data_IF_054256695107
#
_entry.id   IF_054256695107
#
_cell.length_a   1.000
_cell.length_b   1.000
_cell.length_c   1.000
_cell.angle_alpha   90.00
_cell.angle_beta   90.00
_cell.angle_gamma   90.00
#
_symmetry.space_group_name_H-M   'P 1'
#
loop_
_entity.id
_entity.type
_entity.pdbx_description
1 polymer ?
#
# COMPACT_ATOMS: atom_id res chain seq x y z
N UNK A 1 5.17 1.62 12.81
CA UNK A 1 5.59 0.20 12.73
C UNK A 1 5.55 -0.83 11.45
N UNK A 2 5.62 -1.53 11.22
CA UNK A 2 5.53 -2.79 9.90
C UNK A 2 3.85 -3.40 10.48
N UNK A 3 3.47 -4.18 8.93
CA UNK A 3 2.82 -4.68 8.75
C UNK A 3 2.14 -6.15 10.03
N UNK A 4 1.29 -6.35 10.10
CA UNK A 4 1.14 -7.30 11.21
C UNK A 4 2.03 -7.17 12.79
N UNK A 5 3.13 -5.83 13.48
CA UNK A 5 3.84 -5.89 14.12
C UNK A 5 3.08 -6.03 15.04
N UNK A 6 2.11 -6.10 15.63
CA UNK A 6 1.52 -6.38 16.96
C UNK A 6 0.57 -7.57 16.25
N UNK A 7 1.25 -9.47 16.49
CA UNK A 7 0.32 -10.30 15.72
C UNK A 7 -1.05 -10.52 16.77
N UNK A 8 -1.37 -10.03 17.52
CA UNK A 8 -2.59 -10.09 18.45
C UNK A 8 -3.97 -9.67 17.58
N UNK A 9 -5.06 -9.68 17.79
CA UNK A 9 -5.82 -8.94 17.16
C UNK A 9 -6.25 -7.63 17.73
N UNK A 10 -6.81 -6.61 17.35
CA UNK A 10 -6.73 -4.98 18.08
C UNK A 10 -7.61 -5.42 18.87
N UNK A 11 -9.08 -5.95 19.04
CA UNK A 11 -9.72 -6.50 20.26
C UNK A 11 -8.91 -6.79 21.80
N UNK A 12 -8.12 -8.07 21.46
CA UNK A 12 -7.30 -8.48 22.37
C UNK A 12 -6.04 -7.57 22.99
N UNK A 13 -5.13 -6.32 21.38
CA UNK A 13 -4.50 -5.32 21.83
C UNK A 13 -4.51 -4.38 22.11
N UNK A 14 -6.06 -3.94 22.65
CA UNK A 14 -6.42 -2.48 23.61
C UNK A 14 -5.59 -2.35 24.44
N UNK A 15 -5.59 -2.88 25.82
CA UNK A 15 -4.96 -2.21 26.71
C UNK A 15 -3.29 -1.55 26.48
N UNK A 16 -2.84 -2.55 25.36
CA UNK A 16 -1.50 -2.56 25.12
C UNK A 16 -1.30 -1.28 24.51
N UNK A 17 -2.04 -1.17 23.54
CA UNK A 17 -2.22 0.21 22.09
C UNK A 17 -2.64 1.58 23.21
N UNK A 18 -3.36 1.23 24.33
CA UNK A 18 -3.90 2.63 24.88
C UNK A 18 -2.70 3.44 26.01
N UNK A 19 -1.93 2.11 26.35
CA UNK A 19 0.01 2.46 26.89
C UNK A 19 0.33 3.14 26.18
N UNK A 20 0.61 2.56 24.78
CA UNK A 20 1.74 3.32 23.55
C UNK A 20 1.05 4.49 23.11
N UNK A 21 0.17 4.73 23.26
CA UNK A 21 -0.76 5.87 22.85
C UNK A 21 -0.50 6.84 24.02
N UNK A 22 -0.66 6.48 25.23
CA UNK A 22 -0.51 7.74 26.28
C UNK A 22 1.25 7.78 26.64
N UNK A 23 2.05 6.81 26.08
CA UNK A 23 3.10 7.40 26.08
C UNK A 23 3.71 8.06 24.48
N UNK A 24 3.04 8.25 23.79
CA UNK A 24 3.09 8.52 22.81
C UNK A 24 2.48 9.98 23.13
N UNK A 25 1.42 10.41 23.41
CA UNK A 25 0.76 11.47 23.65
C UNK A 25 1.90 12.19 24.65
N UNK A 26 2.18 11.47 25.33
CA UNK A 26 3.38 12.01 26.73
C UNK A 26 4.62 12.69 25.71
N UNK A 27 5.28 12.36 24.69
CA UNK A 27 6.22 12.46 23.74
C UNK A 27 6.00 13.56 22.87
N UNK A 28 4.98 13.83 22.73
CA UNK A 28 4.17 15.07 21.65
C UNK A 28 4.54 13.60 20.60
N UNK A 29 4.32 12.81 20.17
CA UNK A 29 4.42 12.47 18.72
C UNK A 29 2.88 11.27 18.67
N UNK A 30 3.27 11.15 16.97
CA UNK A 30 2.22 10.23 16.64
C UNK A 30 2.77 8.75 16.46
N UNK A 31 1.99 7.49 16.33
CA UNK A 31 2.11 5.91 16.05
C UNK A 31 1.45 5.78 15.22
N UNK A 32 2.13 4.84 14.10
CA UNK A 32 1.25 4.36 13.10
C UNK A 32 1.94 2.93 12.93
N UNK A 33 0.67 2.09 13.38
CA UNK A 33 1.03 0.69 13.81
C UNK A 33 -0.01 -0.15 12.99
N UNK A 34 0.82 -1.38 12.00
CA UNK A 34 0.24 -2.23 11.38
C UNK A 34 -0.45 -3.61 12.68
N UNK A 35 -1.72 -3.71 12.33
CA UNK A 35 -2.36 -4.59 13.41
C UNK A 35 -4.08 -5.59 12.79
N UNK A 36 -3.66 -6.69 13.18
CA UNK A 36 -4.96 -7.21 12.30
C UNK A 36 -6.62 -6.90 13.15
N UNK A 37 -7.48 -6.42 12.46
CA UNK A 37 -8.77 -6.04 13.55
C UNK A 37 -9.57 -6.96 13.03
N UNK A 38 -10.73 -7.36 13.81
CA UNK A 38 -11.65 -8.68 13.63
C UNK A 38 -12.99 -7.72 14.48
N UNK A 39 -13.97 -7.34 13.52
CA UNK A 39 -15.25 -7.09 13.87
C UNK A 39 -16.20 -7.97 14.39
N UNK A 40 -17.44 -7.32 15.08
CA UNK A 40 -18.52 -8.36 15.74
C UNK A 40 -18.52 -9.04 14.89
N UNK A 41 -19.15 -8.55 13.55
CA UNK A 41 -20.41 -9.61 12.47
C UNK A 41 -19.26 -10.87 11.71
N UNK A 42 -17.78 -10.99 12.26
CA UNK A 42 -16.66 -12.03 11.64
C UNK A 42 -16.09 -11.19 10.81
N UNK A 43 -16.18 -10.12 10.28
CA UNK A 43 -14.83 -9.45 9.43
C UNK A 43 -13.70 -9.01 9.58
N UNK A 44 -12.49 -9.62 9.15
CA UNK A 44 -11.31 -9.64 9.54
C UNK A 44 -10.21 -8.36 8.59
N UNK A 45 -9.72 -7.82 9.02
CA UNK A 45 -8.83 -7.21 8.19
C UNK A 45 -7.65 -6.65 8.49
N UNK A 46 -6.65 -6.78 7.53
CA UNK A 46 -5.25 -6.37 7.51
C UNK A 46 -5.33 -4.58 7.90
N UNK A 47 -4.95 -4.22 8.89
CA UNK A 47 -5.05 -2.79 9.59
C UNK A 47 -4.05 -2.14 9.31
N UNK A 48 -3.74 -0.51 9.21
CA UNK A 48 -3.03 0.19 9.90
C UNK A 48 -3.80 0.96 11.11
N UNK A 49 -3.47 1.25 12.14
CA UNK A 49 -3.82 2.32 12.71
C UNK A 49 -2.84 3.40 13.25
N UNK A 50 -3.60 4.63 12.91
CA UNK A 50 -3.29 5.77 13.95
C UNK A 50 -3.73 5.93 15.11
N UNK A 51 -2.65 6.27 16.26
CA UNK A 51 -2.77 6.63 17.52
C UNK A 51 -2.21 8.07 17.49
N UNK A 52 -3.44 8.45 17.21
CA UNK A 52 -3.18 10.76 16.88
C UNK A 52 -4.31 10.77 17.29
N UNK A 53 -4.72 12.02 17.26
CA UNK A 53 -6.16 12.81 17.21
C UNK A 53 -6.51 13.49 16.12
N UNK A 54 -7.07 12.99 15.53
CA UNK A 54 -8.26 11.80 15.54
C UNK A 54 -7.47 10.63 15.42
N UNK A 55 -7.78 9.76 16.21
CA UNK A 55 -7.59 7.88 15.96
C UNK A 55 -8.33 7.62 14.80
N UNK A 56 -7.93 6.57 13.83
CA UNK A 56 -8.32 6.17 12.87
C UNK A 56 -7.78 4.95 12.43
N UNK A 57 -8.09 3.88 11.51
CA UNK A 57 -8.12 2.67 11.15
C UNK A 57 -7.70 3.08 9.51
N UNK A 58 -6.86 2.54 8.54
CA UNK A 58 -6.71 2.11 7.42
C UNK A 58 -6.95 0.44 7.19
N UNK A 59 -8.08 0.19 5.89
CA UNK A 59 -8.03 -1.20 6.09
C UNK A 59 -7.62 -1.77 4.92
N UNK A 60 -6.39 -2.47 4.57
CA UNK A 60 -6.21 -2.98 2.98
C UNK A 60 -7.43 -3.13 2.25
N UNK A 61 -7.27 -2.75 0.76
CA UNK A 61 -8.17 -2.68 0.09
C UNK A 61 -7.74 -4.09 -0.89
N UNK A 62 -6.71 -3.84 -1.32
CA UNK A 62 -5.90 -4.71 -2.46
C UNK A 62 -5.52 -5.84 -1.53
N UNK A 63 -6.29 -7.19 -1.64
CA UNK A 63 -5.55 -7.87 -1.18
C UNK A 63 -5.22 -9.20 -1.85
N UNK A 64 -4.01 -9.78 -1.49
CA UNK A 64 -3.29 -10.68 -2.05
C UNK A 64 -4.00 -12.17 -2.31
N UNK A 65 -4.07 -12.31 -3.87
CA UNK A 65 -4.92 -13.78 -4.17
C UNK A 65 -3.67 -14.53 -3.79
N UNK A 66 -4.63 -16.23 -2.76
CA UNK A 66 -3.89 -17.24 -2.16
C UNK A 66 -2.75 -17.04 -0.75
N UNK A 67 -3.16 -15.90 -0.02
CA UNK A 67 -2.27 -15.18 0.65
C UNK A 67 -3.05 -14.84 1.97
N UNK A 68 -4.20 -13.66 1.16
CA UNK A 68 -5.26 -12.87 2.15
C UNK A 68 -6.90 -13.49 1.71
N UNK A 69 -7.08 -14.00 0.82
CA UNK A 69 -8.30 -14.60 0.78
C UNK A 69 -7.81 -15.83 -0.79
N UNK A 70 -9.16 -16.27 -0.81
CA UNK A 70 -9.04 -17.73 -1.69
C UNK A 70 -10.05 -17.26 -3.37
N UNK A 71 -9.80 -16.43 -4.40
CA UNK A 71 -9.99 -16.54 -5.29
C UNK A 71 -11.54 -18.01 -5.68
N UNK A 72 -12.70 -17.68 -6.01
CA UNK A 72 -13.25 -18.20 -6.39
C UNK A 72 -13.99 -19.69 -5.64
N UNK A 73 -13.73 -19.20 -4.45
CA UNK A 73 -14.11 -19.86 -3.01
C UNK A 73 -15.92 -20.44 -3.35
N UNK A 74 -16.31 -19.46 -3.81
CA UNK A 74 -17.90 -20.06 -3.71
C UNK A 74 -17.93 -20.88 -4.80
N UNK A 75 -17.27 -20.96 -5.59
CA UNK A 75 -17.31 -21.95 -7.18
C UNK A 75 -16.27 -23.33 -7.01
N UNK A 76 -15.60 -23.14 -5.83
CA UNK A 76 -14.24 -24.51 -5.80
C UNK A 76 -14.62 -24.95 -4.45
N UNK A 77 -15.75 -24.41 -3.82
CA UNK A 77 -16.24 -25.25 -2.69
C UNK A 77 -14.37 -25.50 -1.58
N UNK A 78 -15.01 -26.69 -0.81
CA UNK A 78 -13.94 -27.33 -0.18
C UNK A 78 -13.04 -28.71 -0.75
N UNK A 79 -13.15 -28.62 -2.32
CA UNK A 79 -11.63 -28.95 -2.84
C UNK A 79 -10.35 -28.10 -2.54
N UNK A 80 -10.73 -27.17 -1.63
CA UNK A 80 -9.10 -26.14 -1.19
C UNK A 80 -8.65 -26.31 -0.08
N UNK A 81 -10.05 -27.07 0.75
CA UNK A 81 -10.10 -27.07 1.82
C UNK A 81 -8.48 -28.32 2.47
N UNK A 82 -8.82 -29.02 1.51
CA UNK A 82 -7.89 -30.70 0.58
C UNK A 82 -6.47 -30.04 0.82
N UNK A 83 -6.28 -29.02 0.44
CA UNK A 83 -4.85 -28.49 -0.11
C UNK A 83 -4.25 -27.73 1.31
N UNK A 84 -4.66 -27.55 2.50
CA UNK A 84 -4.14 -27.60 3.94
C UNK A 84 -3.55 -26.19 3.68
N UNK A 85 -4.63 -24.80 3.34
CA UNK A 85 -4.32 -23.66 3.34
C UNK A 85 -4.93 -23.15 4.89
N UNK A 86 -3.39 -22.63 5.64
CA UNK A 86 -3.97 -21.78 6.75
C UNK A 86 -3.95 -20.72 6.13
N UNK A 87 -5.40 -20.08 5.92
CA UNK A 87 -5.34 -18.46 5.26
C UNK A 87 -6.64 -17.81 6.05
N UNK A 88 -5.60 -16.62 6.31
CA UNK A 88 -6.85 -15.88 6.91
C UNK A 88 -7.71 -15.71 5.77
N UNK A 89 -9.24 -15.22 6.30
CA UNK A 89 -9.97 -14.55 5.34
C UNK A 89 -10.17 -13.25 5.57
N UNK A 90 -9.32 -12.78 4.91
CA UNK A 90 -9.20 -11.07 5.32
C UNK A 90 -10.24 -10.37 4.48
N UNK A 91 -11.33 -9.35 4.83
CA UNK A 91 -12.35 -8.67 3.56
C UNK A 91 -11.56 -7.61 3.61
N UNK A 92 -11.68 -6.92 2.15
CA UNK A 92 -11.55 -5.68 1.87
C UNK A 92 -11.84 -4.33 2.32
N UNK A 93 -11.02 -3.67 2.67
CA UNK A 93 -11.05 -2.45 2.69
C UNK A 93 -12.47 -1.51 1.80
N UNK A 94 -12.97 -0.64 2.02
CA UNK A 94 -14.33 -0.20 1.13
C UNK A 94 -13.64 1.36 0.32
N UNK A 95 -13.07 2.24 1.50
CA UNK A 95 -12.86 3.63 0.83
C UNK A 95 -11.60 3.83 1.14
N UNK A 96 -11.03 4.73 0.16
CA UNK A 96 -9.80 5.15 -0.01
C UNK A 96 -9.94 6.56 1.12
N UNK A 97 -9.00 6.68 2.21
CA UNK A 97 -8.94 7.91 2.85
C UNK A 97 -7.82 7.67 3.68
N UNK A 98 -7.18 9.44 4.43
CA UNK A 98 -6.01 9.59 4.88
C UNK A 98 -5.91 9.32 6.15
N UNK A 99 -4.86 8.84 6.90
CA UNK A 99 -4.84 8.60 8.46
C UNK A 99 -4.22 10.06 8.81
N UNK A 100 -4.97 10.56 9.71
CA UNK A 100 -3.83 11.89 10.68
C UNK A 100 -2.49 11.29 11.46
N UNK A 101 -1.45 11.82 11.15
CA UNK A 101 -0.25 11.72 12.15
C UNK A 101 0.59 13.08 12.09
N UNK A 102 0.36 13.26 13.84
CA UNK A 102 0.98 14.61 14.23
C UNK A 102 0.36 15.80 13.41
N UNK A 103 -0.94 15.80 13.15
CA UNK A 103 -1.71 16.50 12.04
C UNK A 103 -1.12 16.80 10.84
N UNK A 104 -0.87 16.14 10.23
CA UNK A 104 -0.80 15.58 9.19
C UNK A 104 -1.50 14.74 8.38
N UNK A 105 -2.24 14.67 7.05
CA UNK A 105 -2.91 13.77 6.46
C UNK A 105 -2.25 13.08 5.77
N UNK A 106 -1.83 11.45 6.29
CA UNK A 106 -0.87 10.41 5.39
C UNK A 106 -1.83 9.45 4.97
N UNK A 107 -1.57 8.59 3.38
CA UNK A 107 -1.74 8.16 2.77
C UNK A 107 -1.46 6.81 3.33
N UNK A 108 -2.24 5.95 3.88
CA UNK A 108 -1.22 4.29 4.03
C UNK A 108 -1.60 3.49 2.72
N UNK A 109 -0.51 2.56 3.08
CA UNK A 109 -0.19 1.70 1.99
C UNK A 109 0.10 0.16 2.56
N UNK A 110 -0.78 -0.72 2.40
CA UNK A 110 -0.27 -1.65 3.09
C UNK A 110 -0.05 -2.96 2.24
N UNK A 111 1.61 -3.29 2.33
CA UNK A 111 2.44 -3.83 1.32
C UNK A 111 2.03 -3.96 0.20
N UNK A 112 1.27 -5.34 -0.80
CA UNK A 112 1.52 -5.31 -1.96
C UNK A 112 0.79 -3.80 -2.79
N UNK A 113 -0.02 -2.89 -2.01
CA UNK A 113 -0.74 -1.90 -2.51
C UNK A 113 0.29 -0.61 -2.85
N UNK A 114 1.28 -0.81 -2.54
CA UNK A 114 2.59 0.02 -3.22
C UNK A 114 2.36 0.13 -4.91
N UNK A 115 2.65 -1.26 -5.18
CA UNK A 115 2.34 -1.47 -6.97
C UNK A 115 1.12 -0.51 -7.66
N UNK A 116 -0.01 -0.96 -6.69
CA UNK A 116 -1.05 -0.06 -7.44
C UNK A 116 -1.18 1.48 -7.61
N UNK A 117 -0.55 1.84 -8.90
CA UNK A 117 -0.61 3.38 -8.96
C UNK A 117 -1.90 4.34 -8.96
N UNK A 118 -2.61 3.56 -9.47
CA UNK A 118 -4.40 4.07 -10.13
C UNK A 118 -4.85 4.01 -8.72
N UNK A 119 -4.80 3.14 -7.83
CA UNK A 119 -5.09 2.89 -6.55
C UNK A 119 -4.57 4.42 -5.26
N UNK A 120 -3.14 4.38 -5.49
CA UNK A 120 -2.55 5.12 -4.78
C UNK A 120 -2.83 6.71 -4.97
N UNK A 121 -3.13 6.92 -5.85
CA UNK A 121 -4.08 8.43 -6.57
C UNK A 121 -4.78 8.61 -5.77
N UNK A 122 -5.74 7.86 -5.15
CA UNK A 122 -7.25 8.09 -4.58
C UNK A 122 -6.88 8.93 -3.44
N UNK A 123 -5.73 8.53 -3.07
CA UNK A 123 -5.45 9.05 -1.52
C UNK A 123 -4.91 10.73 -1.61
N UNK A 124 -4.99 11.24 -2.63
CA UNK A 124 -4.48 12.25 -3.14
C UNK A 124 -5.62 13.16 -4.08
N UNK A 125 -5.49 14.27 -3.54
CA UNK A 125 -4.22 15.57 -3.13
C UNK A 125 -4.35 16.08 -1.56
N UNK A 126 -5.34 14.62 -1.16
CA UNK A 126 -5.46 14.77 0.37
C UNK A 126 -4.14 14.36 1.22
N UNK A 127 -3.33 13.29 1.04
CA UNK A 127 -2.89 12.72 1.87
C UNK A 127 -1.67 13.59 1.40
N UNK A 128 -0.52 14.51 2.94
CA UNK A 128 1.02 15.17 2.58
C UNK A 128 1.63 14.25 2.63
N UNK A 129 1.99 13.05 3.42
CA UNK A 129 2.75 12.01 3.22
C UNK A 129 2.16 10.71 2.91
N UNK A 130 3.35 9.48 2.15
CA UNK A 130 3.16 8.46 2.12
C UNK A 130 3.66 7.59 3.04
N UNK A 131 2.90 6.21 3.90
CA UNK A 131 3.62 5.59 4.85
C UNK A 131 3.02 4.25 3.85
N UNK A 132 3.77 3.53 3.71
CA UNK A 132 3.77 1.83 3.44
C UNK A 132 4.53 0.96 4.22
N UNK A 133 3.50 0.34 5.13
CA UNK A 133 3.73 -0.83 6.12
C UNK A 133 4.04 -2.51 5.29
N UNK A 134 4.77 -2.61 5.28
CA UNK A 134 4.99 -4.52 4.66
C UNK A 134 5.37 -5.27 5.50
N UNK A 135 5.40 -6.23 5.15
CA UNK A 135 5.83 -7.89 5.66
C UNK A 135 6.79 -8.90 4.14
N UNK A 136 7.61 -8.10 3.89
CA UNK A 136 8.37 -8.71 2.93
C UNK A 136 8.81 -10.08 3.31
N UNK A 137 8.89 -10.63 4.29
CA UNK A 137 9.80 -11.63 4.88
C UNK A 137 8.90 -13.09 3.95
N UNK A 138 8.14 -13.10 2.98
CA UNK A 138 7.96 -14.00 2.08
C UNK A 138 8.67 -14.09 0.84
N UNK A 139 9.50 -13.30 0.70
CA UNK A 139 10.34 -13.30 -0.43
C UNK A 139 11.33 -13.54 -0.16
N UNK A 140 12.08 -13.38 1.51
CA UNK A 140 13.19 -13.90 1.91
C UNK A 140 14.06 -13.41 1.07
N UNK A 141 15.81 -13.48 0.60
CA UNK A 141 16.95 -12.71 -0.08
C UNK A 141 16.34 -12.74 -1.36
N UNK A 142 15.63 -13.20 -1.98
CA UNK A 142 15.27 -12.59 -3.33
C UNK A 142 15.22 -11.70 -3.66
N UNK A 143 14.99 -11.33 -5.00
CA UNK A 143 15.19 -9.59 -5.64
C UNK A 143 13.59 -9.51 -5.59
N UNK A 144 12.58 -10.41 -5.22
CA UNK A 144 11.36 -9.73 -4.86
C UNK A 144 10.97 -8.14 -4.16
N UNK A 145 11.76 -8.48 -2.60
CA UNK A 145 11.66 -7.01 -1.64
C UNK A 145 12.53 -5.93 -2.68
N UNK A 146 13.40 -5.94 -3.67
CA UNK A 146 14.78 -5.47 -4.21
C UNK A 146 13.04 -4.89 -5.22
N UNK A 147 12.68 -5.17 -5.98
CA UNK A 147 11.51 -4.96 -6.93
C UNK A 147 10.19 -4.33 -6.18
N UNK A 148 9.91 -4.48 -5.57
CA UNK A 148 8.32 -4.29 -4.83
C UNK A 148 8.89 -2.84 -4.26
N UNK A 149 10.24 -2.59 -3.53
CA UNK A 149 10.60 -1.25 -3.12
C UNK A 149 10.64 -0.44 -3.98
N UNK A 150 11.38 -0.65 -5.72
CA UNK A 150 11.70 0.15 -6.67
C UNK A 150 10.12 0.46 -7.21
N UNK A 151 8.78 -0.17 -7.41
CA UNK A 151 7.91 -0.02 -7.74
C UNK A 151 6.93 1.02 -6.39
N UNK A 152 7.56 0.77 -4.80
CA UNK A 152 6.90 2.21 -4.53
C UNK A 152 7.68 3.38 -4.47
N UNK A 153 8.74 3.24 -4.78
CA UNK A 153 9.75 4.58 -5.03
C UNK A 153 9.22 5.43 -5.75
N UNK A 154 9.03 4.24 -7.05
CA UNK A 154 7.91 5.09 -7.84
C UNK A 154 6.65 6.00 -7.89
N UNK A 155 5.77 5.59 -6.61
CA UNK A 155 4.90 6.20 -5.88
C UNK A 155 4.83 7.26 -5.01
N UNK A 156 6.27 7.55 -4.82
CA UNK A 156 6.72 8.88 -4.24
C UNK A 156 6.82 9.85 -5.77
N UNK A 157 7.32 9.56 -6.83
CA UNK A 157 7.79 10.22 -7.48
C UNK A 157 6.52 10.63 -8.34
N UNK A 158 5.33 9.49 -8.45
CA UNK A 158 3.84 10.11 -9.10
C UNK A 158 3.10 10.98 -8.50
N UNK A 159 3.42 11.00 -7.06
CA UNK A 159 2.53 11.72 -6.52
C UNK A 159 2.95 13.10 -5.94
N UNK A 160 4.60 12.62 -6.11
CA UNK A 160 5.48 14.10 -5.65
C UNK A 160 5.25 14.36 -4.05
N UNK A 161 5.28 13.14 -3.31
CA UNK A 161 5.31 12.85 -1.54
C UNK A 161 6.08 12.07 -1.35
N UNK A 162 6.80 12.71 -0.01
CA UNK A 162 7.21 11.54 0.49
C UNK A 162 7.16 10.65 0.60
N UNK A 163 7.81 9.41 0.82
CA UNK A 163 7.06 7.81 1.61
C UNK A 163 8.26 7.35 2.40
N UNK A 164 7.36 7.04 3.23
CA UNK A 164 7.65 6.11 4.61
C UNK A 164 7.79 4.65 4.43
N UNK A 165 8.86 3.99 4.12
CA UNK A 165 8.56 2.74 4.10
C UNK A 165 8.88 1.78 5.11
N UNK A 166 8.14 1.18 5.85
CA UNK A 166 8.70 0.39 7.31
C UNK A 166 8.18 -0.89 6.87
N UNK A 167 9.26 -1.93 7.28
CA UNK A 167 9.30 -3.39 6.79
C UNK A 167 9.66 -4.38 7.82
N UNK A 168 9.49 -5.49 7.71
CA UNK A 168 9.67 -6.27 9.15
C UNK A 168 10.94 -7.04 8.72
N UNK A 169 11.40 -7.65 8.07
CA UNK A 169 12.49 -7.98 7.50
C UNK A 169 13.12 -7.72 6.03
N UNK A 170 12.26 -6.89 5.68
CA UNK A 170 12.86 -6.16 3.92
C UNK A 170 13.47 -5.13 3.90
N UNK A 171 12.92 -4.37 3.22
CA UNK A 171 13.90 -2.64 2.96
C UNK A 171 12.77 -1.86 3.82
N UNK A 172 13.30 -1.14 4.80
CA UNK A 172 12.82 -0.18 5.26
C UNK A 172 13.95 1.19 5.11
N UNK A 173 13.05 1.96 4.22
CA UNK A 173 13.96 2.94 4.08
C UNK A 173 12.70 4.57 3.69
N UNK A 174 13.48 5.79 4.12
CA UNK A 174 12.74 6.94 3.60
C UNK A 174 13.12 7.48 2.16
N UNK A 175 11.96 7.63 1.57
CA UNK A 175 12.24 8.51 -0.13
C UNK A 175 11.45 9.54 -0.25
N UNK A 176 12.40 10.45 -0.83
CA UNK A 176 11.82 12.00 -1.46
C UNK A 176 10.64 11.74 -2.24
N UNK A 177 9.96 13.08 -2.32
CA UNK A 177 9.08 12.78 -3.80
C UNK A 177 9.96 13.29 -5.37
N UNK A 178 11.12 13.04 -4.92
CA UNK A 178 12.10 12.81 -6.28
C UNK A 178 12.25 10.90 -6.41
N UNK A 179 11.47 10.04 -5.93
CA UNK A 179 12.27 8.91 -5.44
C UNK A 179 13.75 9.03 -5.02
N UNK A 180 14.37 9.56 -4.51
CA UNK A 180 15.54 9.33 -3.88
C UNK A 180 16.09 8.64 -3.02
N UNK A 181 16.58 7.72 -2.52
CA UNK A 181 16.10 7.28 -1.05
C UNK A 181 16.99 8.13 -0.18
N UNK A 182 16.86 8.85 0.74
CA UNK A 182 16.95 9.43 2.02
C UNK A 182 17.60 8.71 3.07
N UNK A 183 17.58 7.71 3.33
CA UNK A 183 17.95 6.75 3.89
C UNK A 183 17.29 5.14 4.27
N UNK A 184 18.19 4.54 4.77
CA UNK A 184 17.93 2.88 4.46
C UNK A 184 18.35 2.09 5.50
N UNK A 185 17.81 1.79 6.31
CA UNK A 185 17.88 0.15 7.22
C UNK A 185 18.53 -1.27 6.22
N UNK A 186 19.11 -1.62 7.09
CA UNK A 186 20.16 -3.14 6.78
C UNK A 186 19.15 -3.99 6.77
N UNK A 187 18.58 -4.90 5.76
CA UNK A 187 17.81 -6.25 6.12
C UNK A 187 18.29 -7.15 6.66
N UNK A 188 17.51 -8.05 7.07
CA UNK A 188 17.27 -9.09 8.04
C UNK A 188 17.72 -8.73 9.86
N UNK A 189 17.81 -7.58 9.79
CA UNK A 189 18.27 -7.09 11.10
C UNK A 189 17.40 -6.05 12.12
N UNK A 190 17.82 -6.35 13.39
CA UNK A 190 16.66 -5.55 14.02
C UNK A 190 17.01 -4.23 14.27
N UNK A 191 16.44 -3.37 13.28
CA UNK A 191 17.06 -1.55 13.55
C UNK A 191 15.60 -0.89 13.81
N UNK A 192 15.91 -0.01 13.69
CA UNK A 192 15.40 1.50 13.98
C UNK A 192 15.99 2.65 12.88
N UNK A 193 15.04 3.11 12.16
CA UNK A 193 15.33 4.12 11.24
C UNK A 193 15.21 5.74 11.22
N UNK A 194 15.43 6.55 11.86
CA UNK A 194 15.38 7.75 11.86
C UNK A 194 15.33 8.97 10.78
N UNK A 195 14.19 9.44 9.67
CA UNK A 195 14.88 10.13 8.74
C UNK A 195 13.61 11.49 8.92
N UNK A 196 14.28 12.55 7.95
CA UNK A 196 13.45 13.72 7.97
C UNK A 196 12.63 13.99 6.55
N UNK A 197 11.16 13.76 6.93
CA UNK A 197 10.59 14.47 5.06
C UNK A 197 9.84 15.71 5.82
N UNK A 198 9.18 15.80 4.23
CA UNK A 198 8.56 16.96 4.04
C UNK A 198 7.30 16.35 3.41
N UNK A 199 5.81 17.04 4.35
CA UNK A 199 4.68 16.73 3.91
C UNK A 199 4.39 17.58 2.75
N UNK A 200 3.66 17.65 1.69
CA UNK A 200 3.95 18.22 0.27
C UNK A 200 2.18 18.46 -0.21
N UNK A 201 1.94 19.28 -0.64
CA UNK A 201 0.44 19.55 -1.08
C UNK A 201 0.66 19.54 -2.45
N UNK A 202 -0.81 19.44 -3.19
CA UNK A 202 -0.93 19.78 -4.47
C UNK A 202 -1.13 18.56 -5.46
N UNK A 203 -1.53 18.60 -6.25
CA UNK A 203 -1.88 17.13 -7.10
C UNK A 203 -0.55 17.68 -8.80
N UNK A 204 0.36 17.04 -8.85
CA UNK A 204 1.48 16.33 -10.31
C UNK A 204 0.21 16.20 -11.35
N UNK A 205 0.93 15.97 -12.38
CA UNK A 205 -0.16 15.62 -13.57
C UNK A 205 -0.60 14.19 -13.84
N UNK A 206 0.34 13.12 -12.88
CA UNK A 206 0.08 11.88 -12.83
C UNK A 206 -1.34 11.97 -12.12
N UNK A 207 -1.53 12.67 -10.75
CA UNK A 207 -2.70 12.68 -9.99
C UNK A 207 -3.61 12.94 -10.49
N UNK A 208 -3.84 13.88 -11.37
CA UNK A 208 -4.79 14.79 -12.18
C UNK A 208 -5.23 13.99 -13.43
N UNK A 209 -4.77 13.23 -14.19
CA UNK A 209 -4.62 12.70 -15.39
C UNK A 209 -4.84 11.31 -15.11
N UNK A 210 -4.12 10.75 -14.40
CA UNK A 210 -4.18 8.93 -14.14
C UNK A 210 -3.58 8.61 -15.17
N UNK A 211 -3.95 7.23 -15.78
CA UNK A 211 -3.42 6.60 -17.01
C UNK A 211 -4.05 7.14 -18.38
N UNK A 212 -5.14 8.13 -18.43
CA UNK A 212 -5.52 8.32 -19.13
C UNK A 212 -4.97 9.24 -20.70
N UNK A 213 -3.74 9.90 -20.60
CA UNK A 213 -3.02 10.34 -21.36
C UNK A 213 -1.90 9.21 -22.55
N UNK A 214 -1.90 8.01 -21.41
CA UNK A 214 -1.16 6.76 -22.03
C UNK A 214 -2.27 6.14 -22.90
N UNK A 215 -3.47 5.68 -22.44
CA UNK A 215 -4.05 4.72 -22.68
C UNK A 215 -4.69 5.94 -24.20
N UNK A 216 -5.13 6.92 -24.21
CA UNK A 216 -5.84 8.02 -25.53
C UNK A 216 -4.02 7.69 -26.13
N UNK A 217 -3.30 7.58 -26.19
CA UNK A 217 -2.04 7.73 -27.11
C UNK A 217 -2.18 6.12 -27.43
N UNK A 218 -1.88 5.03 -26.83
CA UNK A 218 -1.72 4.29 -27.24
C UNK A 218 -3.08 3.26 -28.12
N UNK A 219 -4.42 4.13 -27.36
CA UNK A 219 -5.54 3.75 -28.36
C UNK A 219 -5.29 4.23 -29.85
N UNK A 220 -4.94 5.68 -30.03
CA UNK A 220 -4.80 6.10 -31.01
C UNK A 220 -3.88 5.67 -32.36
N UNK A 221 -2.79 4.98 -31.70
CA UNK A 221 -1.90 4.41 -32.14
C UNK A 221 -2.16 2.96 -32.80
N UNK A 222 -3.28 2.13 -31.92
CA UNK A 222 -3.89 0.97 -32.60
C UNK A 222 -4.95 1.36 -33.70
N UNK A 223 -5.54 2.11 -33.24
CA UNK A 223 -6.47 3.22 -34.36
C UNK A 223 -5.54 3.26 -35.66
N UNK A 224 -4.65 3.92 -35.80
CA UNK A 224 -3.84 4.45 -36.96
C UNK A 224 -2.73 3.10 -37.57
N UNK A 225 -2.80 2.15 -36.85
CA UNK A 225 -2.27 1.03 -37.40
C UNK A 225 -3.23 0.04 -37.86
N UNK A 226 -4.23 -0.10 -37.78
CA UNK A 226 -5.77 -0.70 -38.12
C UNK A 226 -6.62 -0.14 -39.39
N UNK A 227 -5.99 0.82 -39.45
CA UNK A 227 -6.64 2.07 -40.69
C UNK A 227 -5.25 1.77 -41.83
N UNK A 228 -4.45 1.69 -41.25
CA UNK A 228 -3.57 1.40 -42.34
C UNK A 228 -3.38 0.00 -43.12
N UNK A 229 -3.94 -1.14 -42.10
CA UNK A 229 -4.00 -2.51 -42.47
C UNK A 229 -5.25 -3.00 -43.24
N UNK A 230 -6.33 -2.27 -42.91
CA UNK A 230 -7.64 -1.84 -43.39
C UNK A 230 -7.22 -1.36 -45.30
N UNK A 231 -6.57 -0.53 -45.08
CA UNK A 231 -6.35 0.65 -46.59
C UNK A 231 -5.39 -0.73 -47.48
N UNK A 232 -4.41 -1.16 -47.01
CA UNK A 232 -3.52 -2.40 -47.75
C UNK A 232 -4.10 -3.58 -47.62
N UNK A 233 -5.67 -4.00 -47.63
CA UNK A 233 -5.93 -4.89 -48.05
C UNK A 233 -6.99 -4.86 -49.17
N UNK A 234 -7.48 -3.91 -48.88
CA UNK A 234 -8.27 -2.88 -50.10
C UNK A 234 -7.49 -2.84 -51.47
N UNK A 235 -6.07 -2.45 -51.30
CA UNK A 235 -5.53 -2.21 -52.87
C UNK A 235 -4.72 -3.50 -52.91
N UNK A 236 -5.17 -4.81 -52.26
CA UNK A 236 -4.49 -6.19 -52.72
C UNK A 236 -5.83 -7.10 -53.11
N UNK A 237 -6.80 -6.28 -53.11
CA UNK A 237 -8.46 -7.11 -53.56
C UNK A 237 -8.84 -6.94 -55.28
N UNK A 238 -8.16 -5.84 -55.82
CA UNK A 238 -8.34 -5.22 -57.38
C UNK A 238 -7.32 -5.48 -58.30
#
# INVERSE_FOLDING_TARGET
WPEAAIPMWHDQAKAYLAELEALADQAGTSLMIGVPVREAEGRTYNAVVSLSDPSGFYYKRHLVPFGEYVPFRDLLGSALDVLGAPMSDFTPGREAHVLNAAGVPVGALICYEAVFGAEVTELLPEAQLLVNVSNDAWFGSSLGPLQHFQMARMRAIETGRDLLRATNTGITAAINHEGKVLKRAPQFEVATLSAEVTPRTGAPPYVRWRDWPVLGLTALGLGLLLLRRIRRHHWLGT
#
